data_IF_103229882395
#
_entry.id   IF_103229882395
#
_cell.length_a   1.000
_cell.length_b   1.000
_cell.length_c   1.000
_cell.angle_alpha   90.00
_cell.angle_beta   90.00
_cell.angle_gamma   90.00
#
_symmetry.space_group_name_H-M   'P 1'
#
loop_
_entity.id
_entity.type
_entity.pdbx_description
1 polymer ?
#
# COMPACT_ATOMS: atom_id res chain seq x y z
N UNK A 1 -15.62 -3.72 -2.11
CA UNK A 1 -14.55 -3.63 -2.27
C UNK A 1 -14.10 -1.58 -1.87
N UNK A 2 -13.15 -1.55 -0.56
CA UNK A 2 -13.35 -0.53 -0.36
C UNK A 2 -11.49 -0.26 -0.45
N UNK A 3 -10.99 0.84 -0.26
CA UNK A 3 -9.39 1.05 0.31
C UNK A 3 -9.47 0.89 1.47
N UNK A 4 -8.47 0.19 2.18
CA UNK A 4 -7.77 -0.03 3.21
C UNK A 4 -6.43 -0.09 3.46
N UNK A 5 -5.97 1.61 4.07
CA UNK A 5 -4.83 1.54 4.68
C UNK A 5 -4.15 0.65 5.72
N UNK A 6 -2.99 0.27 5.39
CA UNK A 6 -2.16 -0.93 5.78
C UNK A 6 -0.35 -0.43 6.51
N UNK A 7 -0.29 -0.65 7.35
CA UNK A 7 1.31 -0.67 7.80
C UNK A 7 1.78 -1.76 6.67
N UNK A 8 3.27 -1.39 6.39
CA UNK A 8 3.92 -1.66 5.30
C UNK A 8 5.74 -2.01 6.16
N UNK A 9 6.08 -2.95 6.38
CA UNK A 9 7.74 -2.93 6.03
C UNK A 9 8.55 -2.81 4.75
N UNK A 10 9.28 -1.98 4.60
CA UNK A 10 9.31 -1.72 3.08
C UNK A 10 11.09 -1.59 3.16
N UNK A 11 12.14 -2.25 2.47
CA UNK A 11 13.30 -2.10 2.42
C UNK A 11 13.71 -0.62 1.54
N UNK A 12 14.55 0.24 1.64
CA UNK A 12 14.91 1.22 0.79
C UNK A 12 16.13 0.35 0.22
N UNK A 13 16.50 0.72 -1.05
CA UNK A 13 17.47 0.75 -1.73
C UNK A 13 18.49 1.81 -2.11
N UNK A 14 19.66 1.71 -2.59
CA UNK A 14 20.31 2.52 -2.83
C UNK A 14 19.96 3.46 -3.72
N UNK A 15 19.29 2.92 -4.51
CA UNK A 15 18.63 4.26 -5.81
C UNK A 15 17.43 4.83 -5.57
N UNK A 16 17.15 4.61 -4.27
CA UNK A 16 15.47 5.31 -3.10
C UNK A 16 14.37 4.54 -3.88
N UNK A 17 14.52 3.44 -4.34
CA UNK A 17 13.40 2.75 -4.64
C UNK A 17 12.93 1.80 -3.44
N UNK A 18 11.61 1.69 -3.18
CA UNK A 18 11.00 1.40 -1.93
C UNK A 18 10.70 -0.24 -2.56
N UNK A 19 11.04 -1.32 -1.64
CA UNK A 19 10.54 -2.44 -1.99
C UNK A 19 9.58 -3.18 -0.76
N UNK A 20 8.34 -3.62 -0.79
CA UNK A 20 7.85 -4.00 0.12
C UNK A 20 8.03 -5.10 0.39
N UNK A 21 8.28 -5.48 1.83
CA UNK A 21 8.44 -6.82 2.66
C UNK A 21 7.29 -7.65 3.52
N UNK A 22 7.01 -6.80 4.20
CA UNK A 22 6.00 -7.51 4.71
C UNK A 22 4.64 -6.24 5.20
N UNK A 23 3.41 -7.01 5.09
CA UNK A 23 2.17 -5.90 5.07
C UNK A 23 1.36 -6.22 6.58
N UNK A 24 1.26 -5.46 7.01
CA UNK A 24 0.35 -5.43 8.06
C UNK A 24 -1.01 -4.67 8.39
N UNK A 25 -2.00 -5.66 8.73
CA UNK A 25 -3.50 -4.77 9.53
C UNK A 25 -3.36 -4.28 10.83
N UNK A 26 -4.82 -3.48 10.89
CA UNK A 26 -4.56 -2.71 11.98
C UNK A 26 -4.98 -3.68 13.03
N UNK A 27 -5.78 -4.95 12.82
CA UNK A 27 -5.84 -6.22 13.67
C UNK A 27 -4.62 -6.99 14.22
N UNK A 28 -3.34 -6.37 13.75
CA UNK A 28 -2.13 -7.34 14.18
C UNK A 28 -2.01 -7.96 13.25
N UNK A 29 -2.36 -9.09 12.40
CA UNK A 29 -1.64 -9.26 11.41
C UNK A 29 -1.19 -8.77 10.00
N UNK A 30 0.16 -9.89 10.31
CA UNK A 30 1.06 -9.70 9.08
C UNK A 30 1.33 -10.82 8.04
N UNK A 31 1.78 -10.13 7.19
CA UNK A 31 1.94 -10.93 5.90
C UNK A 31 3.07 -11.01 5.27
N UNK A 32 4.17 -12.09 4.86
CA UNK A 32 5.00 -11.30 4.61
C UNK A 32 4.60 -11.46 2.97
N UNK A 33 5.32 -10.67 1.95
CA UNK A 33 5.16 -11.10 0.86
C UNK A 33 6.62 -12.04 0.12
N UNK A 34 5.83 -12.99 -0.49
CA UNK A 34 6.72 -14.04 -1.20
C UNK A 34 7.37 -13.38 -2.43
N UNK A 35 6.79 -12.53 -3.42
CA UNK A 35 7.26 -12.81 -4.64
C UNK A 35 6.69 -10.83 -4.96
N UNK A 36 7.74 -10.42 -5.86
CA UNK A 36 7.37 -9.07 -6.21
C UNK A 36 6.60 -9.24 -7.43
N UNK A 37 5.68 -9.33 -8.18
CA UNK A 37 5.70 -9.71 -9.68
C UNK A 37 5.63 -8.49 -10.34
N UNK A 38 5.23 -7.36 -10.11
CA UNK A 38 5.21 -6.44 -11.06
C UNK A 38 5.48 -4.71 -10.04
N UNK A 39 5.87 -3.72 -10.50
CA UNK A 39 6.29 -2.70 -10.24
C UNK A 39 5.86 -1.43 -11.17
N UNK A 40 5.14 -0.24 -10.89
CA UNK A 40 4.92 0.84 -11.93
C UNK A 40 5.10 1.84 -10.50
N UNK A 41 6.34 2.64 -11.00
CA UNK A 41 6.30 3.71 -10.31
C UNK A 41 5.86 4.69 -10.27
N UNK A 42 6.16 6.14 -9.51
CA UNK A 42 4.88 7.22 -9.30
C UNK A 42 4.57 8.05 -10.40
N UNK A 43 3.44 7.66 -10.60
CA UNK A 43 2.74 8.24 -11.95
C UNK A 43 2.49 9.86 -11.58
N UNK A 44 1.95 10.42 -12.30
CA UNK A 44 1.62 11.63 -12.44
C UNK A 44 0.89 12.51 -10.93
N UNK A 45 1.25 13.38 -10.53
CA UNK A 45 0.67 14.01 -9.82
C UNK A 45 -1.02 14.52 -9.48
N UNK A 46 -1.66 14.26 -9.06
CA UNK A 46 -3.39 14.40 -8.60
C UNK A 46 -3.68 15.08 -7.66
N UNK A 47 -4.35 15.79 -7.35
CA UNK A 47 -4.86 16.45 -6.13
C UNK A 47 -3.44 16.80 -5.12
N UNK A 48 -2.30 16.84 -5.53
CA UNK A 48 -0.86 16.79 -5.12
C UNK A 48 -0.83 15.09 -4.29
N UNK A 49 -0.82 14.13 -4.66
CA UNK A 49 -1.41 12.52 -4.96
C UNK A 49 -0.40 12.24 -5.63
N UNK A 50 0.78 11.88 -5.47
CA UNK A 50 0.92 10.57 -6.90
C UNK A 50 1.58 9.36 -6.33
N UNK A 51 1.50 8.23 -7.21
CA UNK A 51 0.72 6.87 -6.23
C UNK A 51 2.08 5.89 -7.44
N UNK A 52 2.61 4.71 -6.46
CA UNK A 52 3.15 3.99 -7.23
C UNK A 52 2.62 2.67 -6.68
N UNK A 53 2.73 1.40 -7.12
CA UNK A 53 1.67 0.28 -7.86
C UNK A 53 2.95 -0.75 -7.37
N UNK A 54 2.03 -1.98 -6.64
CA UNK A 54 3.07 -3.22 -6.60
C UNK A 54 2.44 -4.25 -6.63
N UNK A 55 2.66 -5.38 -7.90
CA UNK A 55 1.70 -6.36 -7.67
C UNK A 55 2.57 -7.35 -6.90
N UNK A 56 1.97 -8.18 -5.84
CA UNK A 56 2.71 -8.60 -5.32
C UNK A 56 1.99 -9.93 -4.87
N UNK A 57 2.79 -10.94 -4.65
CA UNK A 57 2.13 -12.22 -4.08
C UNK A 57 2.46 -12.33 -2.63
N UNK A 58 1.29 -12.80 -1.70
CA UNK A 58 1.67 -13.72 -0.16
C UNK A 58 0.88 -14.39 0.20
N UNK A 59 1.02 -15.18 1.16
CA UNK A 59 0.45 -16.72 1.32
C UNK A 59 -0.34 -17.43 0.10
N UNK A 60 0.88 -17.47 -1.28
CA UNK A 60 0.00 -17.41 -2.64
C UNK A 60 -1.16 -16.78 -3.29
N UNK A 61 -1.51 -15.64 -2.77
CA UNK A 61 -2.48 -15.06 -3.22
C UNK A 61 -1.73 -13.90 -3.77
N UNK A 62 -2.34 -12.91 -5.20
CA UNK A 62 -1.64 -12.12 -6.20
C UNK A 62 -2.81 -11.42 -5.49
N UNK A 63 -2.09 -9.80 -5.22
CA UNK A 63 -3.09 -9.02 -5.31
C UNK A 63 -1.55 -7.68 -5.33
N UNK A 64 -2.45 -6.19 -5.43
CA UNK A 64 -1.57 -5.42 -5.69
C UNK A 64 -1.80 -4.25 -4.26
N UNK A 65 -0.46 -3.62 -3.67
CA UNK A 65 -0.53 -2.40 -2.93
C UNK A 65 -0.40 -1.11 -3.41
N UNK A 66 -0.63 -0.14 -2.91
CA UNK A 66 -0.46 0.88 -3.76
C UNK A 66 0.31 1.87 -2.50
N UNK A 67 1.24 2.95 -2.91
CA UNK A 67 2.22 3.55 -1.94
C UNK A 67 1.55 4.49 -2.41
N UNK A 68 1.26 5.76 -2.04
CA UNK A 68 0.72 6.77 -1.97
C UNK A 68 1.97 8.35 -1.43
N UNK A 69 2.34 9.29 -2.08
CA UNK A 69 3.04 10.37 -1.49
C UNK A 69 3.06 11.26 -1.62
N UNK A 70 1.92 12.03 -0.58
CA UNK A 70 1.08 13.45 -0.60
C UNK A 70 2.12 14.00 -0.22
N UNK A 71 1.92 15.52 -0.61
CA UNK A 71 2.60 16.45 -0.30
C UNK A 71 1.38 17.64 0.71
N UNK A 72 2.49 17.69 2.13
CA UNK A 72 1.53 18.71 2.88
C UNK A 72 2.23 20.20 2.72
N UNK A 73 1.64 20.74 3.09
CA UNK A 73 2.00 22.09 3.37
C UNK A 73 1.91 22.36 5.04
N UNK A 74 3.29 23.10 5.35
CA UNK A 74 3.45 23.01 7.37
C UNK A 74 2.73 24.11 7.43
N UNK A 75 2.90 24.24 8.56
CA UNK A 75 2.64 25.76 8.75
C UNK A 75 3.72 26.83 9.19
N UNK A 76 4.89 26.48 8.40
CA UNK A 76 6.23 27.56 8.28
C UNK A 76 6.45 27.43 6.59
N UNK A 77 5.35 27.22 6.02
CA UNK A 77 5.43 26.95 4.61
C UNK A 77 6.05 26.10 4.30
N UNK A 78 7.07 24.92 4.87
CA UNK A 78 7.63 23.95 4.13
C UNK A 78 6.95 22.89 3.96
N UNK A 79 7.46 22.40 2.95
CA UNK A 79 6.40 21.09 2.00
C UNK A 79 7.35 19.32 2.97
N UNK A 80 6.17 18.62 3.52
CA UNK A 80 6.57 17.65 3.65
C UNK A 80 5.80 16.51 2.74
N UNK A 81 6.28 15.36 2.71
CA UNK A 81 5.92 14.40 2.61
C UNK A 81 5.30 13.04 2.75
N UNK A 82 4.16 12.63 2.98
CA UNK A 82 3.39 11.75 3.70
C UNK A 82 3.16 10.56 3.15
N UNK A 83 3.71 9.62 3.40
CA UNK A 83 4.13 8.41 2.90
C UNK A 83 2.54 7.60 3.42
N UNK A 84 1.94 6.82 2.43
CA UNK A 84 0.85 5.90 3.23
C UNK A 84 0.40 4.78 2.18
N UNK A 85 0.40 3.23 2.79
CA UNK A 85 -0.08 2.06 1.60
C UNK A 85 -1.13 1.83 2.17
N UNK A 86 -1.43 1.28 1.07
CA UNK A 86 -3.14 0.84 0.95
C UNK A 86 -3.22 -0.36 -0.27
N UNK A 87 -4.48 -0.94 0.28
CA UNK A 87 -4.79 -1.89 -0.81
C UNK A 87 -6.74 -1.67 -1.31
N UNK A 88 -6.65 -2.86 -2.03
CA UNK A 88 -7.93 -2.95 -1.92
C UNK A 88 -8.72 -4.36 -1.42
N UNK A 89 -9.38 -3.84 -0.33
CA UNK A 89 -9.89 -4.92 1.08
C UNK A 89 -11.25 -5.71 -0.03
N UNK A 90 -11.20 -6.37 0.38
CA UNK A 90 -12.96 -7.47 0.24
C UNK A 90 -13.49 -7.59 1.88
N UNK A 91 -14.67 -7.33 2.03
CA UNK A 91 -15.31 -7.51 3.42
C UNK A 91 -15.70 -8.85 3.44
N UNK A 92 -14.86 -9.51 4.00
CA UNK A 92 -15.26 -11.20 4.00
C UNK A 92 -17.00 -11.25 4.55
N UNK A 93 -17.31 -10.35 5.56
CA UNK A 93 -18.14 -10.47 6.73
C UNK A 93 -19.62 -10.84 5.66
N UNK A 94 -19.80 -10.00 4.56
CA UNK A 94 -21.27 -10.16 3.81
C UNK A 94 -21.42 -11.51 3.54
N UNK A 95 -20.39 -12.09 3.14
CA UNK A 95 -20.62 -13.84 2.51
C UNK A 95 -20.98 -15.03 2.90
N UNK A 96 -20.38 -14.94 4.39
CA UNK A 96 -21.23 -15.64 5.73
C UNK A 96 -22.23 -15.88 5.66
N UNK A 97 -23.08 -14.45 5.57
CA UNK A 97 -24.78 -14.10 6.04
C UNK A 97 -25.55 -14.84 4.50
N UNK A 98 -25.05 -15.11 3.61
CA UNK A 98 -25.45 -15.74 2.14
C UNK A 98 -25.64 -17.06 1.87
N UNK A 99 -25.14 -17.51 3.12
CA UNK A 99 -24.56 -19.25 3.06
C UNK A 99 -25.17 -19.76 3.99
N UNK A 100 -26.02 -18.99 5.04
CA UNK A 100 -26.91 -19.80 6.20
C UNK A 100 -28.36 -20.12 5.89
#
# INVERSE_FOLDING_TARGET
>A
MHKQYVDVVARILAGGQVVPVTVCWVDGRCFTIDEIISTTGFGLMVHGIRTATYKVRFGGHATELYLEDQTRERADGSQAHVMRWWVWAFDRTLESERRR
#
